data_IF_619212223209
#
_entry.id   IF_619212223209
#
_cell.length_a   1.000
_cell.length_b   1.000
_cell.length_c   1.000
_cell.angle_alpha   90.00
_cell.angle_beta   90.00
_cell.angle_gamma   90.00
#
_symmetry.space_group_name_H-M   'P 1'
#
loop_
_entity.id
_entity.type
_entity.pdbx_description
1 polymer ?
#
# COMPACT_ATOMS: atom_id res chain seq x y z
N UNK A 1 -19.70 -12.17 -4.32
CA UNK A 1 -18.59 -12.96 -5.06
C UNK A 1 -17.71 -12.88 -3.65
N UNK A 2 -16.65 -14.06 -3.89
CA UNK A 2 -15.92 -13.96 -2.67
C UNK A 2 -14.30 -12.27 -3.01
N UNK A 3 -13.66 -12.48 -2.60
CA UNK A 3 -12.14 -11.33 -2.77
C UNK A 3 -11.38 -12.63 -3.03
N UNK A 4 -10.57 -12.75 -4.33
CA UNK A 4 -9.41 -13.77 -4.52
C UNK A 4 -8.05 -12.69 -4.66
N UNK A 5 -7.10 -12.87 -4.42
CA UNK A 5 -5.49 -12.31 -4.29
C UNK A 5 -4.82 -12.89 -5.18
N UNK A 6 -3.94 -12.36 -5.57
CA UNK A 6 -2.64 -12.69 -6.55
C UNK A 6 -1.50 -11.50 -6.37
N UNK A 7 -0.10 -12.56 -7.34
CA UNK A 7 0.39 -11.19 -7.28
C UNK A 7 -0.33 -10.83 -8.86
N UNK A 8 0.16 -9.38 -8.76
CA UNK A 8 -0.46 -8.54 -9.61
C UNK A 8 1.22 -8.42 -11.23
N UNK A 9 0.69 -8.00 -12.06
CA UNK A 9 1.52 -8.00 -13.45
C UNK A 9 1.59 -6.79 -14.12
N UNK A 10 2.14 -6.01 -15.03
CA UNK A 10 2.24 -5.05 -15.34
C UNK A 10 0.87 -4.76 -16.34
N UNK A 11 -0.04 -6.38 -16.72
CA UNK A 11 -1.29 -6.26 -17.47
C UNK A 11 -2.73 -5.47 -16.30
N UNK A 12 -1.95 -4.96 -15.34
CA UNK A 12 -2.70 -4.68 -13.96
C UNK A 12 -2.71 -2.87 -13.95
N UNK A 13 -1.50 -2.78 -14.18
CA UNK A 13 -1.23 -1.26 -14.30
C UNK A 13 -2.57 -0.14 -14.73
N UNK A 14 -3.44 -0.49 -15.62
CA UNK A 14 -4.41 0.67 -15.72
C UNK A 14 -5.36 0.39 -14.23
N UNK A 15 -5.78 -0.98 -14.00
CA UNK A 15 -6.52 -0.88 -12.97
C UNK A 15 -6.28 -0.25 -11.70
N UNK A 16 -4.60 -0.67 -11.66
CA UNK A 16 -3.54 -0.25 -10.06
C UNK A 16 -3.78 1.79 -10.32
N UNK A 17 -3.41 2.23 -11.20
CA UNK A 17 -3.26 3.83 -11.37
C UNK A 17 -4.91 4.51 -10.93
N UNK A 18 -6.16 3.38 -11.71
CA UNK A 18 -7.59 4.18 -11.11
C UNK A 18 -7.77 4.28 -10.10
N UNK A 19 -7.28 3.33 -9.29
CA UNK A 19 -7.59 3.05 -7.61
C UNK A 19 -6.92 4.02 -6.95
N UNK A 20 -5.42 4.05 -7.13
CA UNK A 20 -4.36 5.03 -7.09
C UNK A 20 -4.71 6.14 -6.83
N UNK A 21 -5.39 6.56 -8.16
CA UNK A 21 -6.13 8.28 -8.10
C UNK A 21 -7.38 8.38 -7.72
N UNK A 22 -7.65 7.29 -7.20
CA UNK A 22 -9.05 7.79 -6.26
C UNK A 22 -8.69 7.74 -5.19
N UNK A 23 -7.76 7.19 -4.51
CA UNK A 23 -6.83 7.79 -3.06
C UNK A 23 -6.14 8.96 -3.81
N UNK A 24 -5.66 9.57 -4.36
CA UNK A 24 -5.38 10.92 -4.67
C UNK A 24 -6.54 11.73 -4.46
N UNK A 25 -7.65 11.71 -4.78
CA UNK A 25 -8.73 12.61 -5.37
C UNK A 25 -9.09 12.57 -4.08
N UNK A 26 -9.54 11.56 -2.94
CA UNK A 26 -10.18 11.37 -1.63
C UNK A 26 -9.10 11.87 -0.50
N UNK A 27 -7.96 12.67 -0.85
CA UNK A 27 -6.85 12.82 0.41
C UNK A 27 -7.18 12.42 1.64
N UNK A 28 -7.02 11.29 1.41
CA UNK A 28 -7.22 10.10 2.57
C UNK A 28 -5.55 9.14 2.97
N UNK A 29 -5.37 9.25 2.02
CA UNK A 29 -4.21 8.02 2.11
C UNK A 29 -3.05 8.11 1.41
N UNK A 30 -2.69 9.36 0.87
CA UNK A 30 -1.07 10.08 0.78
C UNK A 30 -1.04 11.56 0.15
N UNK A 31 0.41 11.92 0.72
CA UNK A 31 0.92 13.33 0.14
C UNK A 31 0.58 13.92 -1.48
N UNK A 32 0.41 12.60 -2.04
CA UNK A 32 0.51 13.02 -3.29
C UNK A 32 -0.76 13.59 -4.18
N UNK A 33 -0.66 14.45 -4.51
CA UNK A 33 -1.39 15.18 -5.66
C UNK A 33 -1.66 15.00 -7.06
N UNK A 34 -0.93 14.48 -7.50
CA UNK A 34 -0.43 14.45 -8.87
C UNK A 34 -1.16 13.05 -9.47
N UNK A 35 -2.36 12.69 -10.46
CA UNK A 35 -2.57 11.75 -10.76
C UNK A 35 -1.34 10.80 -11.48
N UNK A 36 -1.00 9.57 -11.84
CA UNK A 36 -0.12 8.85 -12.25
C UNK A 36 -1.19 7.84 -13.60
N UNK A 37 -0.32 7.92 -14.61
CA UNK A 37 -0.97 7.22 -15.66
C UNK A 37 -0.42 5.39 -15.35
N UNK A 38 -0.94 4.59 -16.44
CA UNK A 38 -0.79 3.36 -16.09
C UNK A 38 0.87 3.00 -16.79
N UNK A 39 1.50 3.96 -17.45
CA UNK A 39 2.82 3.62 -17.82
C UNK A 39 3.53 3.99 -16.64
N UNK A 40 3.34 4.92 -15.95
CA UNK A 40 4.16 4.91 -14.58
C UNK A 40 4.10 4.32 -13.50
N UNK A 41 2.73 3.75 -13.52
CA UNK A 41 2.69 2.50 -12.60
C UNK A 41 3.55 1.17 -13.17
N UNK A 42 3.77 1.04 -14.60
CA UNK A 42 4.43 -0.54 -14.98
C UNK A 42 5.72 -0.32 -14.68
N UNK A 43 6.19 1.34 -14.30
CA UNK A 43 7.36 1.45 -13.70
C UNK A 43 7.89 0.65 -12.68
N UNK A 44 6.74 0.48 -11.46
CA UNK A 44 6.75 0.02 -10.03
C UNK A 44 7.07 -1.26 -9.82
N UNK A 45 6.91 -2.19 -11.57
CA UNK A 45 7.58 -3.75 -11.59
C UNK A 45 8.68 -3.49 -11.91
N UNK A 46 9.47 -3.75 -10.90
CA UNK A 46 11.31 -3.79 -10.39
C UNK A 46 11.75 -4.92 -10.44
N UNK A 47 11.14 -6.06 -10.04
CA UNK A 47 11.36 -7.50 -10.10
C UNK A 47 11.75 -7.96 -8.72
N UNK A 48 11.96 -7.06 -7.99
CA UNK A 48 12.44 -7.00 -6.39
C UNK A 48 11.67 -7.05 -5.23
N UNK A 49 10.58 -5.55 -5.98
CA UNK A 49 9.35 -5.10 -4.63
C UNK A 49 7.86 -5.69 -4.79
N UNK A 50 7.39 -6.74 -4.17
CA UNK A 50 6.29 -7.49 -4.84
C UNK A 50 4.83 -6.53 -4.86
N UNK A 51 3.98 -6.57 -5.43
CA UNK A 51 2.85 -6.09 -5.79
C UNK A 51 1.66 -6.98 -5.98
N UNK A 52 0.63 -6.80 -5.23
CA UNK A 52 -0.38 -8.05 -5.55
C UNK A 52 -1.67 -7.21 -5.77
N UNK A 53 -2.85 -7.63 -6.41
CA UNK A 53 -3.76 -7.25 -6.29
C UNK A 53 -4.92 -8.19 -5.77
N UNK A 54 -6.51 -7.51 -5.47
CA UNK A 54 -7.18 -8.09 -5.31
C UNK A 54 -8.34 -7.98 -6.12
N UNK A 55 -9.04 -9.15 -6.15
CA UNK A 55 -10.23 -9.30 -7.56
C UNK A 55 -11.49 -9.39 -6.78
N UNK A 56 -12.84 -9.20 -7.27
CA UNK A 56 -14.04 -9.57 -7.72
C UNK A 56 -14.95 -10.11 -8.62
N UNK A 57 -15.09 -10.96 -8.67
CA UNK A 57 -15.67 -11.70 -10.34
C UNK A 57 -14.46 -11.08 -11.72
N UNK A 58 -13.53 -11.49 -11.43
CA UNK A 58 -12.36 -10.88 -12.23
C UNK A 58 -11.97 -9.53 -12.60
N UNK A 59 -12.23 -8.92 -11.92
CA UNK A 59 -11.77 -7.20 -11.94
C UNK A 59 -11.00 -6.94 -10.49
N UNK A 60 -10.47 -6.04 -10.48
CA UNK A 60 -9.39 -5.42 -9.55
C UNK A 60 -9.97 -4.51 -9.04
N UNK A 61 -10.03 -4.48 -7.92
CA UNK A 61 -10.68 -3.78 -6.38
C UNK A 61 -9.79 -2.96 -5.59
N UNK A 62 -8.98 -4.08 -5.96
CA UNK A 62 -7.92 -2.75 -4.79
C UNK A 62 -6.41 -3.61 -5.07
N UNK A 63 -5.16 -3.07 -4.42
CA UNK A 63 -3.88 -3.55 -4.58
C UNK A 63 -3.04 -3.28 -3.32
N UNK A 64 -2.26 -3.76 -3.20
CA UNK A 64 -1.18 -3.47 -2.09
C UNK A 64 0.42 -3.76 -2.61
N UNK A 65 1.12 -2.73 -2.10
CA UNK A 65 2.71 -2.28 -3.29
C UNK A 65 3.72 -2.17 -2.07
N UNK A 66 4.66 -2.94 -2.38
CA UNK A 66 6.32 -2.70 -1.81
C UNK A 66 7.43 -1.34 -2.63
N UNK A 67 7.89 -0.82 -2.08
CA UNK A 67 8.68 0.15 -2.51
C UNK A 67 10.13 0.08 -1.86
N UNK A 68 11.43 0.16 -2.14
CA UNK A 68 12.22 0.77 -1.66
C UNK A 68 12.52 1.63 -0.50
N UNK A 69 12.55 1.33 0.90
CA UNK A 69 12.34 2.05 1.35
C UNK A 69 13.30 3.36 1.72
N UNK A 70 14.21 3.21 1.96
CA UNK A 70 16.10 3.79 1.40
C UNK A 70 16.85 3.22 0.86
N UNK A 71 17.22 4.60 0.05
CA UNK A 71 18.87 3.86 -0.71
C UNK A 71 20.19 2.94 -0.46
N UNK A 72 20.23 2.74 0.90
CA UNK A 72 21.05 2.22 1.35
C UNK A 72 21.72 0.83 2.15
N UNK A 73 22.76 0.13 1.76
CA UNK A 73 22.33 -1.26 1.77
C UNK A 73 21.99 -1.68 2.55
N UNK A 74 21.93 -1.04 4.24
CA UNK A 74 21.61 -1.71 4.90
C UNK A 74 19.96 -2.30 4.83
N UNK A 75 19.69 -0.62 4.48
CA UNK A 75 17.69 -0.94 4.40
C UNK A 75 17.54 -2.06 3.17
N UNK A 76 17.96 -2.97 2.48
CA UNK A 76 18.02 -3.36 1.14
C UNK A 76 16.83 -4.79 1.24
N UNK A 77 16.67 -4.82 2.59
CA UNK A 77 15.69 -5.93 3.07
C UNK A 77 14.25 -5.01 3.41
N UNK A 78 14.25 -4.14 3.65
CA UNK A 78 13.51 -3.36 4.53
C UNK A 78 12.60 -2.44 3.37
N UNK A 79 11.22 -2.48 2.96
CA UNK A 79 10.28 -1.75 1.89
C UNK A 79 9.63 -0.91 1.98
N UNK A 80 9.09 -0.02 1.93
CA UNK A 80 8.11 0.62 2.58
C UNK A 80 6.63 0.08 1.36
N UNK A 81 5.68 0.05 2.31
CA UNK A 81 3.93 -0.07 1.95
C UNK A 81 3.41 0.26 1.56
N UNK A 82 2.21 0.49 0.72
CA UNK A 82 0.81 0.95 0.48
C UNK A 82 0.04 -0.16 0.03
N UNK A 83 -1.82 0.20 0.44
CA UNK A 83 -2.52 -0.39 0.52
C UNK A 83 -3.84 0.63 -0.06
N UNK A 84 -4.61 -0.08 -1.34
CA UNK A 84 -5.52 0.82 -1.86
C UNK A 84 -6.55 0.05 -2.13
N UNK A 85 -7.87 0.74 -1.70
CA UNK A 85 -8.99 -0.34 -2.04
C UNK A 85 -9.89 0.33 -2.94
N UNK A 86 -10.62 0.16 -4.38
CA UNK A 86 -11.26 1.14 -4.86
C UNK A 86 -12.60 1.45 -3.90
N UNK A 87 -13.05 3.03 -4.82
CA UNK A 87 -14.28 3.62 -4.02
C UNK A 87 -15.10 2.89 -3.83
N UNK A 88 -15.40 1.93 -4.41
CA UNK A 88 -16.99 1.46 -4.44
C UNK A 88 -17.10 0.12 -3.94
N UNK A 89 -15.62 -0.32 -3.13
CA UNK A 89 -15.14 -1.63 -2.65
C UNK A 89 -14.94 -1.30 -1.10
N UNK A 90 -14.68 -0.17 -0.69
CA UNK A 90 -14.18 0.19 0.65
C UNK A 90 -15.19 -0.50 1.54
N UNK A 91 -14.71 -0.92 2.91
CA UNK A 91 -15.74 -1.01 4.00
C UNK A 91 -15.45 -2.37 4.01
N UNK A 92 -15.09 -3.59 3.20
CA UNK A 92 -15.63 -4.95 2.39
C UNK A 92 -14.42 -5.74 2.85
N UNK A 93 -13.52 -5.33 3.95
CA UNK A 93 -12.30 -5.79 4.33
C UNK A 93 -10.97 -6.25 2.80
N UNK A 94 -11.60 -5.72 1.57
CA UNK A 94 -10.32 -5.75 0.64
C UNK A 94 -9.01 -5.38 1.00
N UNK A 95 -8.72 -4.61 1.78
CA UNK A 95 -7.50 -3.82 2.13
C UNK A 95 -6.74 -5.14 3.38
N UNK A 96 -7.34 -5.40 3.59
CA UNK A 96 -6.87 -6.75 4.88
C UNK A 96 -6.85 -7.61 3.75
N UNK A 97 -7.16 -8.30 2.94
CA UNK A 97 -6.67 -9.42 2.05
C UNK A 97 -5.70 -9.09 1.38
N UNK A 98 -5.74 -7.80 0.53
CA UNK A 98 -4.75 -7.40 -0.05
C UNK A 98 -3.50 -7.64 0.78
N UNK A 99 -3.39 -6.86 1.96
CA UNK A 99 -2.41 -6.71 2.84
C UNK A 99 -1.75 -8.33 3.09
N UNK A 100 -2.60 -8.74 3.63
CA UNK A 100 -2.51 -10.60 4.07
C UNK A 100 -1.20 -11.15 2.90
N UNK A 101 -1.73 -10.87 1.29
CA UNK A 101 -1.03 -11.63 0.42
C UNK A 101 0.37 -10.77 -0.26
N UNK A 102 0.34 -9.61 0.22
CA UNK A 102 1.45 -9.07 0.41
C UNK A 102 2.48 -9.30 1.45
N UNK A 103 2.10 -9.41 2.59
CA UNK A 103 3.00 -9.70 3.79
C UNK A 103 3.50 -11.28 3.00
N UNK A 104 2.70 -12.38 2.59
CA UNK A 104 3.14 -13.50 1.97
C UNK A 104 4.43 -13.43 1.17
N UNK A 105 3.75 -12.68 0.28
CA UNK A 105 4.90 -12.20 -1.26
C UNK A 105 6.03 -12.05 -0.84
N UNK A 106 6.11 -10.86 0.22
CA UNK A 106 7.61 -9.90 0.67
C UNK A 106 8.12 -11.18 1.45
N UNK A 107 7.38 -11.92 2.23
CA UNK A 107 8.31 -13.05 2.73
C UNK A 107 8.89 -14.08 1.60
N UNK A 108 8.47 -14.64 0.41
CA UNK A 108 9.23 -15.19 -0.67
C UNK A 108 10.13 -14.69 -1.23
N UNK A 109 9.72 -12.93 -1.15
CA UNK A 109 10.89 -12.35 -2.08
C UNK A 109 12.01 -11.84 -1.08
N UNK A 110 12.12 -12.94 0.19
CA UNK A 110 13.40 -12.43 0.79
C UNK A 110 13.57 -10.86 1.47
N UNK A 111 12.42 -10.53 1.38
CA UNK A 111 11.97 -9.13 2.74
C UNK A 111 12.37 -9.68 3.59
N UNK A 112 12.89 -8.58 4.61
CA UNK A 112 12.44 -8.81 6.28
C UNK A 112 11.89 -7.69 6.53
N UNK A 113 11.05 -6.95 6.47
CA UNK A 113 10.57 -6.03 7.44
C UNK A 113 9.54 -4.82 6.27
N UNK A 114 8.72 -4.83 6.64
CA UNK A 114 7.48 -3.95 6.14
C UNK A 114 7.54 -2.41 6.84
N UNK A 115 7.22 -1.56 6.42
CA UNK A 115 6.76 -0.15 6.63
C UNK A 115 6.01 0.68 6.18
N UNK A 116 5.31 1.40 7.07
CA UNK A 116 4.34 2.51 5.87
C UNK A 116 4.20 3.25 7.35
N UNK A 117 3.75 4.78 6.40
CA UNK A 117 3.28 5.94 7.03
C UNK A 117 1.56 6.02 6.76
N UNK A 118 0.88 6.18 8.40
CA UNK A 118 -0.59 6.43 7.77
C UNK A 118 -1.05 7.92 8.46
N UNK A 119 -1.85 8.67 7.70
CA UNK A 119 -2.48 9.60 8.54
C UNK A 119 -3.61 8.83 9.38
N UNK A 120 -3.60 9.58 10.76
CA UNK A 120 -3.37 9.51 12.08
C UNK A 120 -5.35 9.15 11.56
N UNK A 121 -6.03 10.19 10.87
CA UNK A 121 -7.64 9.97 10.61
C UNK A 121 -8.31 8.87 9.76
N UNK A 122 -7.07 8.09 9.35
CA UNK A 122 -7.33 7.26 8.56
C UNK A 122 -7.15 5.37 9.19
N UNK A 123 -8.44 6.27 10.03
CA UNK A 123 -8.60 4.61 10.77
C UNK A 123 -9.09 3.12 9.97
N UNK A 124 -9.51 2.79 9.10
CA UNK A 124 -9.89 1.95 8.46
C UNK A 124 -8.55 0.85 8.04
N UNK A 125 -7.41 2.22 7.63
CA UNK A 125 -5.80 1.54 7.51
C UNK A 125 -5.46 1.22 8.55
N UNK A 126 -5.48 1.98 9.75
CA UNK A 126 -4.94 1.36 11.17
C UNK A 126 -5.21 0.07 11.50
N UNK A 127 -6.53 -0.10 11.24
CA UNK A 127 -7.14 -1.01 11.92
C UNK A 127 -6.74 -2.28 10.54
N UNK A 128 -6.76 -2.20 9.54
CA UNK A 128 -6.53 -3.08 8.87
C UNK A 128 -4.61 -3.78 8.95
N UNK A 129 -3.68 -3.23 9.59
CA UNK A 129 -2.34 -2.93 9.78
C UNK A 129 -2.71 -4.07 11.16
N UNK A 130 -3.20 -3.27 11.75
CA UNK A 130 -3.20 -3.71 13.22
C UNK A 130 -3.55 -5.29 13.24
N UNK A 131 -4.69 -5.75 12.57
CA UNK A 131 -5.25 -6.93 11.75
C UNK A 131 -4.14 -7.53 11.57
N UNK A 132 -3.28 -7.65 10.65
CA UNK A 132 -2.58 -8.17 9.80
C UNK A 132 -0.77 -8.37 10.80
N UNK A 133 -0.98 -7.43 11.99
CA UNK A 133 0.35 -7.82 12.99
C UNK A 133 1.44 -6.67 13.01
N UNK A 134 0.85 -5.75 12.38
CA UNK A 134 1.55 -4.46 12.45
C UNK A 134 1.15 -4.08 13.73
N UNK A 135 2.66 -3.12 14.53
CA UNK A 135 2.68 -2.49 15.72
C UNK A 135 2.80 -0.68 15.10
N UNK A 136 2.20 -0.37 15.63
CA UNK A 136 2.11 1.30 15.40
C UNK A 136 3.35 1.94 16.38
N UNK A 137 4.11 2.47 15.83
CA UNK A 137 5.70 2.13 16.31
C UNK A 137 5.55 3.74 17.15
N UNK A 138 4.83 4.82 16.89
CA UNK A 138 4.61 6.38 17.18
C UNK A 138 4.18 7.46 16.22
N UNK A 139 4.00 8.50 16.36
CA UNK A 139 3.71 9.18 15.45
C UNK A 139 4.83 10.57 15.13
N UNK A 140 5.03 10.30 14.16
CA UNK A 140 5.71 11.77 13.38
C UNK A 140 4.78 12.72 13.32
N UNK A 141 5.17 14.15 14.11
CA UNK A 141 4.65 15.26 14.27
C UNK A 141 4.59 15.94 12.95
N UNK A 142 3.18 16.54 12.29
CA UNK A 142 3.82 17.80 11.21
C UNK A 142 4.83 17.32 10.67
N UNK A 143 4.73 15.95 9.47
CA UNK A 143 6.38 15.62 9.40
C UNK A 143 6.04 15.31 7.84
N UNK A 144 4.35 16.03 7.22
CA UNK A 144 4.37 16.57 6.18
C UNK A 144 3.80 17.54 5.60
N UNK A 145 3.62 17.62 4.07
CA UNK A 145 2.27 18.92 4.45
C UNK A 145 1.57 18.07 3.04
N UNK A 146 0.15 18.52 2.74
CA UNK A 146 -0.69 17.98 1.63
C UNK A 146 -1.84 19.38 1.64
N UNK A 147 -1.31 19.66 0.73
CA UNK A 147 -2.23 20.91 0.01
C UNK A 147 -1.74 22.52 0.78
N UNK A 148 -0.52 22.25 1.92
CA UNK A 148 -0.09 23.58 2.09
C UNK A 148 -0.68 22.95 3.99
N UNK A 149 -1.12 22.15 4.45
CA UNK A 149 -1.33 21.71 5.54
C UNK A 149 -0.77 20.79 6.22
N UNK A 150 -0.25 20.77 7.69
CA UNK A 150 0.67 19.76 8.30
C UNK A 150 -0.05 18.75 8.25
N UNK A 151 0.37 17.70 8.08
CA UNK A 151 0.13 16.12 8.99
C UNK A 151 1.06 15.47 9.40
N UNK A 152 -0.21 14.99 10.49
CA UNK A 152 1.31 13.71 11.70
C UNK A 152 1.05 12.75 10.21
N UNK A 153 1.85 11.69 10.89
CA UNK A 153 2.22 10.56 10.09
C UNK A 153 2.35 9.41 10.97
N UNK A 154 1.11 8.42 11.36
CA UNK A 154 2.02 7.01 12.19
C UNK A 154 2.39 6.54 11.89
N UNK A 155 3.51 6.10 12.53
CA UNK A 155 4.26 4.95 11.65
C UNK A 155 4.03 3.24 11.94
N UNK A 156 4.30 2.64 11.10
CA UNK A 156 3.78 0.81 11.21
C UNK A 156 4.77 -0.01 10.93
N UNK A 157 4.73 -0.77 11.39
CA UNK A 157 6.27 -1.68 10.87
C UNK A 157 5.70 -3.11 11.51
N UNK A 158 6.16 -4.53 10.60
CA UNK A 158 6.27 -5.66 11.29
C UNK A 158 7.32 -6.40 10.49
N UNK A 159 7.50 -7.31 10.99
CA UNK A 159 8.69 -8.11 10.55
C UNK A 159 7.93 -9.23 9.96
N UNK A 160 8.36 -9.85 8.52
CA UNK A 160 7.55 -10.76 7.66
C UNK A 160 8.77 -11.89 7.49
N UNK A 161 9.66 -12.06 8.14
CA UNK A 161 10.85 -13.52 7.92
C UNK A 161 10.07 -14.31 8.20
#
# INVERSE_FOLDING_TARGET
>A
MPITTRPATPADAAAIAKIYNQGIQDRIATFETRPRTPEEITRWFDGVHPIVVAEEAGQVVGFASTSSYRARDCYSKIAEFSVYVGRDHRGRQVGRQALAALIEESRKAGLHKLVSRIFPENVASRAACRAAGFREVGVYKEHGQLEGEWKDCVIVERLVR
#
